data_IF_079048559852
#
_entry.id   IF_079048559852
#
_cell.length_a   1.000
_cell.length_b   1.000
_cell.length_c   1.000
_cell.angle_alpha   90.00
_cell.angle_beta   90.00
_cell.angle_gamma   90.00
#
_symmetry.space_group_name_H-M   'P 1'
#
loop_
_entity.id
_entity.type
_entity.pdbx_description
1 polymer ?
#
# COMPACT_ATOMS: atom_id res chain seq x y z
N UNK A 1 6.44 -11.50 -70.63
CA UNK A 1 5.72 -11.25 -69.30
C UNK A 1 6.44 -12.15 -68.23
N UNK A 2 6.47 -11.27 -67.14
CA UNK A 2 7.07 -11.64 -65.54
C UNK A 2 6.86 -10.57 -65.22
N UNK A 3 6.04 -9.73 -64.85
CA UNK A 3 6.26 -8.81 -63.59
C UNK A 3 5.13 -9.50 -62.37
N UNK A 4 6.29 -10.06 -61.42
CA UNK A 4 5.46 -10.68 -59.69
C UNK A 4 5.99 -11.46 -59.39
N UNK A 5 6.78 -10.98 -58.20
CA UNK A 5 7.39 -11.26 -57.17
C UNK A 5 7.83 -10.08 -55.95
N UNK A 6 7.47 -9.24 -56.30
CA UNK A 6 7.73 -8.34 -54.92
C UNK A 6 7.35 -8.26 -53.73
N UNK A 7 5.32 -8.52 -54.65
CA UNK A 7 4.28 -8.47 -53.28
C UNK A 7 4.36 -9.63 -52.58
N UNK A 8 4.89 -10.93 -52.15
CA UNK A 8 4.52 -11.89 -51.49
C UNK A 8 5.52 -12.07 -50.26
N UNK A 9 6.58 -11.86 -50.28
CA UNK A 9 7.87 -11.20 -49.18
C UNK A 9 7.41 -9.97 -48.17
N UNK A 10 6.99 -8.97 -49.07
CA UNK A 10 6.15 -7.59 -48.07
C UNK A 10 5.08 -8.30 -46.69
N UNK A 11 4.25 -9.87 -47.40
CA UNK A 11 3.15 -9.94 -46.42
C UNK A 11 3.46 -10.96 -46.16
N UNK A 12 4.18 -11.76 -45.80
CA UNK A 12 4.88 -12.63 -44.76
C UNK A 12 5.70 -11.46 -43.77
N UNK A 13 6.50 -10.47 -43.94
CA UNK A 13 7.12 -9.69 -42.88
C UNK A 13 6.33 -9.27 -42.29
N UNK A 14 4.58 -8.56 -42.87
CA UNK A 14 3.79 -8.20 -41.99
C UNK A 14 3.13 -8.98 -41.23
N UNK A 15 2.95 -10.16 -41.35
CA UNK A 15 2.46 -11.45 -40.41
C UNK A 15 3.19 -11.83 -39.87
N UNK A 16 4.26 -12.12 -39.83
CA UNK A 16 5.91 -12.39 -38.71
C UNK A 16 5.64 -11.43 -37.97
N UNK A 17 5.56 -9.83 -38.04
CA UNK A 17 5.40 -8.64 -37.29
C UNK A 17 4.09 -8.67 -36.23
N UNK A 18 2.83 -9.01 -36.90
CA UNK A 18 1.61 -8.90 -36.37
C UNK A 18 1.93 -10.11 -35.02
N UNK A 19 2.56 -11.36 -35.69
CA UNK A 19 2.70 -12.53 -34.96
C UNK A 19 3.78 -11.82 -33.52
N UNK A 20 4.88 -11.15 -34.29
CA UNK A 20 5.32 -10.55 -32.59
C UNK A 20 5.20 -9.42 -31.96
N UNK A 21 4.16 -8.90 -32.18
CA UNK A 21 3.07 -7.90 -31.41
C UNK A 21 2.80 -9.08 -30.62
N UNK A 22 1.19 -9.60 -31.54
CA UNK A 22 1.00 -10.75 -30.50
C UNK A 22 1.20 -11.19 -29.56
N UNK A 23 2.61 -11.80 -30.11
CA UNK A 23 3.36 -12.93 -29.15
C UNK A 23 4.05 -11.60 -27.72
N UNK A 24 4.22 -10.64 -28.19
CA UNK A 24 4.41 -9.95 -27.03
C UNK A 24 3.70 -9.04 -26.26
N UNK A 25 2.48 -8.74 -26.82
CA UNK A 25 1.43 -8.38 -26.33
C UNK A 25 0.78 -9.88 -24.99
N UNK A 26 1.01 -10.76 -26.11
CA UNK A 26 0.57 -11.83 -24.83
C UNK A 26 1.41 -12.28 -24.16
N UNK A 27 2.72 -12.23 -24.05
CA UNK A 27 3.53 -12.40 -23.11
C UNK A 27 3.66 -11.36 -22.13
N UNK A 28 3.24 -10.09 -22.20
CA UNK A 28 2.76 -9.04 -20.90
C UNK A 28 1.78 -9.63 -20.34
N UNK A 29 0.75 -10.21 -21.41
CA UNK A 29 -0.94 -10.55 -20.57
C UNK A 29 -0.68 -12.02 -19.48
N UNK A 30 0.41 -13.08 -20.20
CA UNK A 30 0.55 -13.61 -19.17
C UNK A 30 1.24 -13.14 -17.72
N UNK A 31 2.01 -12.29 -17.88
CA UNK A 31 2.55 -11.83 -16.22
C UNK A 31 1.44 -11.26 -15.58
N UNK A 32 0.65 -10.24 -16.24
CA UNK A 32 -0.82 -9.40 -15.40
C UNK A 32 -1.68 -10.75 -15.01
N UNK A 33 -1.68 -11.81 -15.59
CA UNK A 33 -2.24 -13.24 -15.06
C UNK A 33 -1.62 -13.25 -13.78
N UNK A 34 -0.73 -12.78 -12.46
CA UNK A 34 -0.80 -13.08 -11.38
C UNK A 34 -1.61 -13.17 -10.56
N UNK A 35 -2.15 -14.14 -10.31
CA UNK A 35 -3.10 -14.46 -9.42
C UNK A 35 -2.13 -14.06 -8.33
N UNK A 36 -2.82 -13.48 -7.74
CA UNK A 36 -2.09 -12.96 -6.06
C UNK A 36 -2.11 -14.48 -5.45
N UNK A 37 -0.66 -14.68 -5.31
CA UNK A 37 -0.24 -16.08 -4.83
C UNK A 37 -1.55 -16.44 -3.27
N UNK A 38 -2.14 -17.62 -3.54
CA UNK A 38 -2.80 -17.58 -2.38
C UNK A 38 -1.74 -18.36 -1.17
N UNK A 39 -1.49 -17.28 -0.51
CA UNK A 39 -0.64 -17.58 0.97
C UNK A 39 -1.18 -17.79 2.19
N UNK A 40 -1.87 -18.69 2.41
CA UNK A 40 -2.63 -18.43 3.72
C UNK A 40 -2.09 -18.33 5.05
N UNK A 41 -0.98 -18.92 4.97
CA UNK A 41 0.31 -19.45 6.21
C UNK A 41 0.63 -17.76 6.26
N UNK A 42 1.20 -17.13 5.16
CA UNK A 42 2.10 -15.98 5.98
C UNK A 42 1.13 -15.07 5.61
N UNK A 43 0.07 -14.72 5.26
CA UNK A 43 -1.46 -13.95 5.73
C UNK A 43 -1.71 -14.35 7.64
N UNK A 44 -1.90 -15.42 7.76
CA UNK A 44 -1.84 -15.71 8.98
C UNK A 44 -0.93 -14.87 10.02
N UNK A 45 0.38 -15.74 9.33
CA UNK A 45 1.12 -15.02 10.32
C UNK A 45 1.88 -13.52 10.53
N UNK A 46 1.15 -12.86 9.54
CA UNK A 46 1.16 -11.75 9.48
C UNK A 46 0.52 -10.81 10.38
N UNK A 47 -0.78 -11.18 10.12
CA UNK A 47 -1.94 -10.86 11.04
C UNK A 47 -1.75 -11.16 12.36
N UNK A 48 -1.66 -12.57 12.84
CA UNK A 48 -1.09 -12.69 14.27
C UNK A 48 -0.01 -11.76 14.83
N UNK A 49 1.13 -11.65 14.18
CA UNK A 49 2.36 -10.56 14.28
C UNK A 49 1.06 -9.27 14.66
N UNK A 50 0.75 -8.51 13.78
CA UNK A 50 -0.19 -7.84 14.03
C UNK A 50 -1.05 -7.26 14.89
N UNK A 51 -1.86 -8.28 15.35
CA UNK A 51 -2.30 -8.60 16.25
C UNK A 51 -1.92 -8.40 17.95
N UNK A 52 -1.04 -9.48 17.87
CA UNK A 52 0.11 -9.83 19.25
C UNK A 52 0.83 -8.13 19.53
N UNK A 53 1.53 -7.15 18.14
CA UNK A 53 1.63 -6.23 18.82
C UNK A 53 0.83 -4.81 19.27
N UNK A 54 -0.44 -4.81 18.17
CA UNK A 54 -1.29 -4.54 18.86
C UNK A 54 -1.71 -4.65 20.87
N UNK A 55 -1.87 -5.77 20.82
CA UNK A 55 -2.58 -6.49 22.37
C UNK A 55 -1.86 -5.85 23.22
N UNK A 56 -0.33 -6.16 22.82
CA UNK A 56 1.03 -6.09 23.71
C UNK A 56 1.24 -4.13 24.30
N UNK A 57 0.86 -3.60 23.06
CA UNK A 57 0.80 -1.95 23.15
C UNK A 57 -0.30 -1.74 24.03
N UNK A 58 -1.60 -2.14 23.96
CA UNK A 58 -2.70 -1.99 24.63
C UNK A 58 -2.96 -2.40 25.84
N UNK A 59 -1.70 -4.16 26.38
CA UNK A 59 -1.48 -4.39 27.40
C UNK A 59 -0.13 -3.13 28.50
N UNK A 60 0.82 -2.65 27.66
CA UNK A 60 1.66 -2.07 28.21
C UNK A 60 1.53 -0.79 28.50
N UNK A 61 0.97 -0.08 27.50
CA UNK A 61 -0.02 1.35 27.58
C UNK A 61 -0.82 2.23 27.96
N UNK A 62 -2.20 1.09 27.86
CA UNK A 62 -3.21 1.08 27.77
C UNK A 62 -4.34 1.59 26.71
N UNK A 63 -3.24 2.02 25.62
CA UNK A 63 -3.74 3.26 24.62
C UNK A 63 -3.63 2.18 23.32
N UNK A 64 -4.70 2.45 22.79
CA UNK A 64 -4.48 2.17 21.28
C UNK A 64 -3.90 2.04 20.30
N UNK A 65 -3.41 0.50 19.55
CA UNK A 65 -2.10 1.05 17.99
C UNK A 65 -2.88 1.86 17.18
N UNK A 66 -1.97 2.86 16.65
CA UNK A 66 -2.09 4.06 15.82
C UNK A 66 -0.82 4.98 15.07
N UNK A 67 -0.71 4.86 14.03
CA UNK A 67 0.46 5.56 13.44
C UNK A 67 0.61 7.08 13.74
N UNK A 68 -0.61 7.75 13.41
CA UNK A 68 -0.80 9.20 13.57
C UNK A 68 -0.74 9.29 14.83
N UNK A 69 -1.51 8.99 16.00
CA UNK A 69 -1.00 8.76 17.63
C UNK A 69 0.31 8.93 18.13
N UNK A 70 0.80 7.64 17.58
CA UNK A 70 2.75 7.25 17.91
C UNK A 70 3.31 8.51 17.09
N UNK A 71 3.08 8.56 15.85
CA UNK A 71 4.00 9.80 15.28
C UNK A 71 3.54 11.32 16.22
N UNK A 72 2.79 11.45 16.05
CA UNK A 72 2.30 13.19 17.02
C UNK A 72 2.66 13.11 18.72
N UNK A 73 2.36 11.53 19.09
CA UNK A 73 2.88 11.25 20.75
C UNK A 73 4.92 11.57 20.99
N UNK A 74 5.06 11.15 20.07
CA UNK A 74 6.73 11.23 19.77
C UNK A 74 7.41 12.49 20.16
N UNK A 75 6.30 13.88 19.30
CA UNK A 75 6.51 14.87 19.37
C UNK A 75 6.38 15.83 20.89
N UNK A 76 5.69 14.98 22.08
CA UNK A 76 5.12 15.23 22.81
C UNK A 76 5.71 14.63 23.93
N UNK A 77 6.65 15.33 24.86
CA UNK A 77 7.65 14.67 25.79
C UNK A 77 6.74 14.80 27.26
N UNK A 78 6.13 14.93 27.32
CA UNK A 78 5.07 14.53 28.56
C UNK A 78 5.37 13.40 29.58
N UNK A 79 5.96 12.48 29.51
CA UNK A 79 5.54 11.61 29.94
C UNK A 79 7.16 10.56 29.44
N UNK A 80 8.47 10.37 30.06
CA UNK A 80 9.24 9.65 29.71
C UNK A 80 9.39 8.23 29.19
N UNK A 81 8.52 7.50 29.86
CA UNK A 81 7.76 5.90 29.62
C UNK A 81 7.12 5.88 28.57
N UNK A 82 6.01 6.51 28.70
CA UNK A 82 5.01 6.59 27.67
C UNK A 82 6.10 7.11 26.24
N UNK A 83 6.93 7.97 26.01
CA UNK A 83 7.43 8.56 24.77
C UNK A 83 8.77 7.40 24.45
N UNK A 84 9.29 6.66 25.50
CA UNK A 84 10.04 5.86 24.92
C UNK A 84 9.55 4.34 24.15
N UNK A 85 8.40 3.69 24.69
CA UNK A 85 7.44 3.13 23.71
C UNK A 85 6.96 3.28 22.63
N UNK A 86 6.61 4.86 22.18
CA UNK A 86 6.40 5.06 21.09
C UNK A 86 7.58 5.68 20.30
N UNK A 87 8.57 6.16 20.14
CA UNK A 87 9.86 6.04 20.22
C UNK A 87 10.53 4.69 19.27
N UNK A 88 10.15 3.33 20.77
CA UNK A 88 10.51 1.84 20.15
C UNK A 88 9.44 1.20 18.82
N UNK A 89 8.34 1.99 18.83
CA UNK A 89 7.58 1.57 18.02
C UNK A 89 7.66 2.49 16.63
N UNK A 90 8.05 3.62 16.76
CA UNK A 90 8.47 4.14 15.54
C UNK A 90 9.98 3.48 15.34
N UNK A 91 10.71 3.81 15.54
CA UNK A 91 12.23 2.94 15.43
C UNK A 91 11.60 1.51 15.06
N UNK A 92 10.92 0.59 15.52
CA UNK A 92 10.76 -0.65 14.47
C UNK A 92 10.06 -0.52 13.24
N UNK A 93 8.71 0.29 13.13
CA UNK A 93 8.49 0.93 11.75
C UNK A 93 9.45 1.31 10.73
N UNK A 94 10.66 1.99 11.14
CA UNK A 94 11.82 2.18 10.18
C UNK A 94 12.49 1.41 10.22
N UNK A 95 12.96 0.40 11.09
CA UNK A 95 13.65 -0.65 11.27
C UNK A 95 13.63 -1.93 10.25
N UNK A 96 12.26 -2.53 10.19
CA UNK A 96 11.78 -3.48 9.75
C UNK A 96 11.79 -3.72 7.90
N UNK A 97 11.69 -2.46 7.31
CA UNK A 97 11.83 -2.27 5.90
C UNK A 97 13.67 -2.38 5.95
N UNK A 98 14.35 -2.13 6.81
CA UNK A 98 15.99 -1.48 6.88
C UNK A 98 16.84 -2.84 6.91
N UNK A 99 15.81 -3.80 7.95
CA UNK A 99 16.76 -4.60 8.00
C UNK A 99 16.55 -6.01 7.01
N UNK A 100 15.28 -5.46 6.21
CA UNK A 100 15.19 -6.50 5.13
C UNK A 100 16.09 -6.42 4.18
N UNK A 101 15.78 -4.91 3.53
CA UNK A 101 17.27 -4.37 3.15
C UNK A 101 18.48 -5.12 3.48
N UNK A 102 18.75 -4.97 4.50
CA UNK A 102 20.40 -5.64 4.97
C UNK A 102 20.63 -6.66 4.55
N UNK A 103 19.44 -7.66 4.64
CA UNK A 103 19.52 -9.42 5.19
C UNK A 103 19.14 -9.97 3.38
N UNK A 104 18.61 -9.37 2.75
CA UNK A 104 18.45 -9.42 1.54
C UNK A 104 18.87 -9.34 0.45
N UNK A 105 19.53 -7.88 0.44
CA UNK A 105 19.92 -7.38 -0.34
C UNK A 105 19.13 -6.66 -0.98
N UNK A 106 17.80 -6.74 -1.24
CA UNK A 106 16.50 -6.25 -2.32
C UNK A 106 16.01 -5.44 -1.13
N UNK A 107 16.01 -3.71 -1.74
CA UNK A 107 15.03 -3.16 -1.42
C UNK A 107 13.71 -2.98 -2.16
N UNK A 108 12.58 -2.88 -1.29
CA UNK A 108 11.26 -2.67 -1.94
C UNK A 108 11.60 -1.56 -2.94
N UNK A 109 10.35 -2.46 -4.19
CA UNK A 109 10.44 -1.83 -5.50
C UNK A 109 9.81 -0.57 -5.09
N UNK A 110 10.00 0.27 -4.77
CA UNK A 110 9.30 1.92 -4.85
C UNK A 110 9.10 2.38 -6.44
N UNK A 111 8.34 1.99 -6.95
CA UNK A 111 7.40 2.77 -8.05
C UNK A 111 6.22 3.39 -7.60
N UNK A 112 6.52 4.77 -7.76
CA UNK A 112 5.67 6.15 -7.50
C UNK A 112 5.44 6.43 -8.68
N UNK A 113 4.35 6.32 -9.38
CA UNK A 113 4.22 6.58 -10.43
C UNK A 113 2.81 8.04 -10.54
N UNK A 114 3.81 8.86 -9.61
CA UNK A 114 3.00 9.92 -9.18
C UNK A 114 4.08 11.35 -8.85
N UNK A 115 3.83 12.40 -9.40
CA UNK A 115 4.39 13.38 -9.00
C UNK A 115 5.05 13.99 -7.56
N UNK A 116 5.92 14.16 -6.88
CA UNK A 116 6.41 14.55 -5.52
C UNK A 116 5.28 15.39 -5.13
N UNK A 117 4.41 16.33 -6.17
CA UNK A 117 3.65 17.92 -5.62
C UNK A 117 2.47 16.90 -4.98
N UNK A 118 2.13 15.58 -5.98
CA UNK A 118 0.88 15.15 -6.00
C UNK A 118 0.62 14.19 -4.44
N UNK A 119 2.13 13.76 -4.07
CA UNK A 119 2.69 13.04 -2.85
C UNK A 119 2.69 13.81 -1.58
N UNK A 120 3.00 14.70 -1.92
CA UNK A 120 3.39 15.79 -0.76
C UNK A 120 1.63 16.29 -0.14
N UNK A 121 0.78 17.19 -1.64
CA UNK A 121 -0.57 17.30 -1.14
C UNK A 121 -1.25 16.42 -0.71
N UNK A 122 -1.30 14.88 -1.23
CA UNK A 122 -1.81 13.38 -0.62
C UNK A 122 -1.82 13.53 0.92
N UNK A 123 -0.65 13.10 1.23
CA UNK A 123 0.13 13.19 2.39
C UNK A 123 -0.42 14.47 3.88
N UNK A 124 -0.59 15.76 3.05
CA UNK A 124 -1.22 16.84 3.72
C UNK A 124 -2.91 16.51 4.12
N UNK A 125 -3.65 16.02 3.26
CA UNK A 125 -4.75 15.71 2.73
C UNK A 125 -5.22 14.63 3.76
N UNK A 126 -4.29 13.63 3.71
CA UNK A 126 -4.19 12.26 4.47
C UNK A 126 -4.22 12.66 6.46
N UNK A 127 -3.12 13.19 6.23
CA UNK A 127 -3.24 14.02 7.90
C UNK A 127 -4.26 14.98 8.29
N UNK A 128 -4.74 15.76 7.45
CA UNK A 128 -6.19 16.46 8.23
C UNK A 128 -6.97 15.35 7.62
N UNK A 129 -7.24 14.88 7.35
CA UNK A 129 -8.05 14.22 7.44
C UNK A 129 -8.23 12.90 8.41
N UNK A 130 -7.08 12.54 9.15
CA UNK A 130 -6.69 11.72 10.06
C UNK A 130 -6.89 12.52 11.35
N UNK A 131 -6.83 13.66 11.46
CA UNK A 131 -7.10 14.36 12.80
C UNK A 131 -8.24 14.85 12.99
N UNK A 132 -9.23 15.50 12.15
CA UNK A 132 -10.72 14.94 11.82
C UNK A 132 -10.95 14.04 12.09
N UNK A 133 -10.66 13.05 11.78
CA UNK A 133 -11.11 11.39 11.99
C UNK A 133 -10.71 11.38 13.49
N UNK A 134 -9.96 11.65 14.46
CA UNK A 134 -9.50 11.26 15.63
C UNK A 134 -8.85 10.33 15.69
N UNK A 135 -8.32 9.93 14.72
CA UNK A 135 -7.17 8.68 14.18
C UNK A 135 -7.05 8.45 12.68
N UNK A 136 -6.63 7.29 13.15
CA UNK A 136 -6.11 6.76 11.47
C UNK A 136 -6.97 5.38 11.09
N UNK A 137 -6.75 4.59 9.79
CA UNK A 137 -7.19 3.36 9.42
C UNK A 137 -6.46 2.37 10.17
N UNK A 138 -5.24 2.61 10.55
CA UNK A 138 -4.90 1.39 11.58
C UNK A 138 -5.48 1.71 13.23
N UNK A 139 -5.57 2.61 13.56
CA UNK A 139 -6.44 2.67 15.06
C UNK A 139 -7.89 1.71 14.78
N UNK A 140 -8.44 3.12 13.87
CA UNK A 140 -10.16 2.43 13.73
C UNK A 140 -10.16 1.02 13.26
N UNK A 141 -9.98 0.77 11.94
CA UNK A 141 -9.36 -0.49 11.74
C UNK A 141 -9.06 -1.73 12.47
N UNK A 142 -7.63 -1.95 12.38
CA UNK A 142 -7.19 -2.93 12.99
C UNK A 142 -7.81 -3.43 14.74
N UNK A 143 -7.73 -2.19 15.41
CA UNK A 143 -8.39 -2.08 16.86
C UNK A 143 -9.29 -1.94 17.15
N UNK A 144 -10.00 -0.91 16.47
CA UNK A 144 -10.98 0.28 16.48
C UNK A 144 -12.70 -1.24 16.15
N UNK A 145 -12.16 -2.03 14.87
CA UNK A 145 -12.87 -3.18 14.26
C UNK A 145 -12.89 -3.97 15.55
N UNK A 146 -11.99 -4.78 15.96
CA UNK A 146 -12.06 -5.67 17.01
C UNK A 146 -12.87 -5.49 18.15
N UNK A 147 -12.91 -4.37 18.28
CA UNK A 147 -13.83 -4.49 19.53
C UNK A 147 -15.33 -3.62 19.28
N UNK A 148 -15.58 -4.33 18.48
CA UNK A 148 -16.65 -3.67 17.93
C UNK A 148 -17.47 -2.76 17.63
N UNK A 149 -16.30 -1.03 18.22
CA UNK A 149 -16.79 0.03 18.15
C UNK A 149 -17.58 0.65 17.01
N UNK A 150 -19.11 0.83 17.06
CA UNK A 150 -19.98 1.34 15.79
C UNK A 150 -18.92 3.25 15.51
N UNK A 151 -18.67 3.75 16.29
CA UNK A 151 -17.70 4.79 15.97
C UNK A 151 -16.60 4.57 14.99
N UNK A 152 -15.66 3.30 14.99
CA UNK A 152 -14.59 3.18 14.41
C UNK A 152 -15.31 2.33 12.97
N UNK A 153 -15.94 1.57 13.03
CA UNK A 153 -16.98 0.94 11.66
C UNK A 153 -17.51 2.09 10.68
N UNK A 154 -17.97 3.14 11.53
CA UNK A 154 -18.12 4.08 10.52
C UNK A 154 -16.81 5.00 10.00
N UNK A 155 -16.09 5.21 10.54
CA UNK A 155 -14.67 6.04 10.26
C UNK A 155 -14.43 5.30 9.55
N UNK A 156 -13.65 3.86 9.87
CA UNK A 156 -13.25 3.08 8.33
C UNK A 156 -13.89 2.71 7.43
N UNK A 157 -15.51 2.77 7.27
CA UNK A 157 -16.26 3.07 5.97
C UNK A 157 -16.07 4.22 5.25
N UNK A 158 -16.15 5.67 5.98
CA UNK A 158 -15.70 6.35 5.34
C UNK A 158 -14.44 6.44 4.66
N UNK A 159 -12.83 6.22 5.62
CA UNK A 159 -12.31 6.06 4.99
C UNK A 159 -11.86 5.35 3.55
N UNK A 160 -12.53 4.29 3.77
CA UNK A 160 -12.28 3.45 2.59
C UNK A 160 -12.83 4.01 1.59
N UNK A 161 -14.48 4.77 1.31
CA UNK A 161 -15.30 5.05 0.91
C UNK A 161 -14.42 6.41 -0.04
N UNK A 162 -13.95 7.15 0.99
CA UNK A 162 -12.91 8.09 0.02
C UNK A 162 -11.53 7.85 -0.63
N UNK A 163 -10.91 6.58 0.14
CA UNK A 163 -10.07 6.13 -0.63
C UNK A 163 -10.55 5.73 -2.35
N UNK A 164 -11.64 5.15 -2.01
CA UNK A 164 -12.19 4.71 -3.47
C UNK A 164 -12.58 5.53 -4.27
N UNK A 165 -13.24 6.66 -4.18
CA UNK A 165 -13.59 8.01 -4.43
C UNK A 165 -12.14 8.86 -5.43
N UNK A 166 -11.55 8.22 -4.60
CA UNK A 166 -10.24 9.68 -4.60
C UNK A 166 -9.55 8.99 -6.18
N UNK A 167 -9.35 7.29 -6.11
CA UNK A 167 -8.93 6.35 -7.09
C UNK A 167 -10.02 6.20 -8.03
N UNK A 168 -11.04 6.01 -8.05
CA UNK A 168 -12.10 6.35 -9.24
C UNK A 168 -11.45 7.79 -10.08
N UNK A 169 -11.86 8.76 -9.14
CA UNK A 169 -11.21 10.45 -9.82
C UNK A 169 -10.17 10.29 -10.41
N UNK A 170 -9.09 10.10 -9.75
CA UNK A 170 -7.62 9.73 -10.01
C UNK A 170 -7.38 8.94 -11.55
N UNK A 171 -7.65 7.57 -11.49
CA UNK A 171 -7.25 6.75 -12.78
C UNK A 171 -8.11 6.66 -13.56
N UNK A 172 -9.69 7.28 -13.36
CA UNK A 172 -10.64 7.25 -14.58
C UNK A 172 -10.80 9.13 -14.76
N UNK A 173 -11.07 9.62 -14.14
CA UNK A 173 -11.05 11.06 -14.84
C UNK A 173 -9.93 12.02 -14.79
N UNK A 174 -8.96 11.93 -14.07
CA UNK A 174 -7.68 12.18 -14.49
C UNK A 174 -6.60 12.18 -15.56
N UNK A 175 -6.72 10.24 -15.43
CA UNK A 175 -5.85 9.77 -15.92
C UNK A 175 -4.51 9.49 -15.62
N UNK A 176 -4.32 9.79 -13.88
CA UNK A 176 -2.79 9.50 -13.45
C UNK A 176 -3.02 8.19 -12.47
#
# INVERSE_FOLDING_TARGET
MSGTSAGRQGRFLSIDILIYEYHMEASEEEEELSVTAFTPWASLAGGLMIGAAAVLLMALHGRILGATGILGGVLRFDDAAAWRLRAALLAGMIAAPSLLWLLTGRGPEIEVPVSAAALVAGGLLVGIGTAYGSGCTSGHGVCGLARLSRRSILATLSFMAGAFVTVFVTRHLIGV
#
